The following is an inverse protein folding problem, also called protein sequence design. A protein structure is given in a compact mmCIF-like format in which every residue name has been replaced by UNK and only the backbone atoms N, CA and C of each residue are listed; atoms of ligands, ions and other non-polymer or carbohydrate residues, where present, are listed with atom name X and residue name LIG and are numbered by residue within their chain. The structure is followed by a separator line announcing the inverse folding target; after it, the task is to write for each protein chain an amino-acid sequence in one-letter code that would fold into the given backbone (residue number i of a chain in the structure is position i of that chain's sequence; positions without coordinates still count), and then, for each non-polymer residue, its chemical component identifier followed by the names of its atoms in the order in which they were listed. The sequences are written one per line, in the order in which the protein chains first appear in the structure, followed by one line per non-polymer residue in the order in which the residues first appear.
data_IF_175316767405
#
_entry.id   IF_175316767405
#
_cell.length_a   1.000
_cell.length_b   1.000
_cell.length_c   1.000
_cell.angle_alpha   90.00
_cell.angle_beta   90.00
_cell.angle_gamma   90.00
#
_symmetry.space_group_name_H-M   'P 1'
#
loop_
_entity.id
_entity.type
_entity.pdbx_description
1 polymer ?
#
# COMPACT_ATOMS: atom_id res chain seq x y z
N UNK A 1 21.58 8.16 -23.25
CA UNK A 1 21.87 9.13 -22.26
C UNK A 1 21.46 10.89 -23.01
N UNK A 2 20.72 11.67 -22.35
CA UNK A 2 20.98 13.13 -22.90
C UNK A 2 22.39 13.61 -22.11
N UNK A 3 23.01 14.46 -23.49
CA UNK A 3 24.23 15.35 -22.86
C UNK A 3 24.44 16.42 -23.55
N UNK A 4 24.68 17.66 -23.19
CA UNK A 4 25.58 18.48 -23.20
C UNK A 4 26.41 19.00 -24.53
N UNK A 5 26.17 18.79 -25.98
CA UNK A 5 27.43 18.89 -26.72
C UNK A 5 27.83 20.04 -27.03
N UNK A 6 27.64 21.17 -26.67
CA UNK A 6 27.94 22.68 -26.70
C UNK A 6 28.67 22.84 -25.31
N UNK A 7 30.19 22.52 -24.95
CA UNK A 7 30.75 22.38 -23.94
C UNK A 7 31.24 23.91 -23.97
N UNK A 8 31.97 24.86 -24.76
CA UNK A 8 32.27 25.79 -25.09
C UNK A 8 31.65 27.14 -25.11
N UNK A 9 31.70 27.94 -24.70
CA UNK A 9 31.15 29.29 -24.69
C UNK A 9 30.73 30.47 -25.81
N UNK A 10 32.37 29.95 -26.37
CA UNK A 10 32.10 30.69 -27.97
C UNK A 10 31.43 30.09 -28.84
N UNK A 11 31.25 28.96 -28.92
CA UNK A 11 30.51 28.26 -29.91
C UNK A 11 28.76 28.21 -29.20
N UNK A 12 28.36 29.25 -28.67
CA UNK A 12 27.15 29.41 -28.56
C UNK A 12 26.60 30.90 -29.79
N UNK A 13 25.30 29.75 -30.50
CA UNK A 13 25.20 30.83 -31.73
C UNK A 13 23.91 31.62 -31.03
N UNK A 14 24.81 32.60 -30.78
CA UNK A 14 23.36 33.61 -29.94
C UNK A 14 23.33 34.72 -30.77
N UNK A 15 23.93 34.95 -32.44
CA UNK A 15 23.79 36.16 -33.10
C UNK A 15 23.01 35.21 -34.59
N UNK A 16 22.04 35.94 -34.91
CA UNK A 16 21.63 35.28 -36.33
C UNK A 16 22.21 35.72 -37.46
N UNK A 17 22.69 36.31 -37.56
CA UNK A 17 23.96 36.22 -38.81
C UNK A 17 25.25 36.78 -38.34
N UNK A 18 26.19 36.11 -39.34
CA UNK A 18 27.85 36.07 -38.94
C UNK A 18 28.57 37.40 -38.82
N UNK A 19 27.77 38.35 -39.83
CA UNK A 19 27.92 39.76 -39.81
C UNK A 19 27.31 41.10 -38.99
N UNK A 20 26.15 40.33 -38.60
CA UNK A 20 25.25 41.36 -37.43
C UNK A 20 26.27 41.70 -36.41
N UNK A 21 26.53 42.86 -36.13
CA UNK A 21 27.69 43.17 -34.79
C UNK A 21 27.89 42.67 -33.76
N UNK A 22 29.28 42.89 -32.72
CA UNK A 22 29.24 42.01 -31.77
C UNK A 22 28.22 42.23 -30.60
N UNK A 23 26.91 42.45 -30.49
CA UNK A 23 26.06 42.91 -29.51
C UNK A 23 24.28 41.76 -30.57
N UNK A 24 24.70 40.99 -31.38
CA UNK A 24 23.43 40.74 -32.39
C UNK A 24 23.35 39.19 -31.08
N UNK A 25 22.13 39.21 -30.57
CA UNK A 25 21.20 37.95 -30.01
C UNK A 25 20.43 37.81 -29.79
N UNK A 26 19.51 37.77 -31.52
CA UNK A 26 17.90 38.08 -31.94
C UNK A 26 18.01 36.16 -32.06
N UNK A 27 19.52 35.66 -31.92
CA UNK A 27 18.85 33.41 -32.10
C UNK A 27 18.68 33.10 -30.43
N UNK A 28 19.74 33.89 -29.86
CA UNK A 28 19.46 33.81 -28.19
C UNK A 28 17.45 34.22 -27.52
N UNK A 29 17.38 35.47 -28.45
CA UNK A 29 15.69 35.67 -28.58
C UNK A 29 14.76 34.13 -28.65
N UNK A 30 15.25 34.12 -30.20
CA UNK A 30 14.72 32.76 -30.47
C UNK A 30 14.65 31.42 -29.61
N UNK A 31 16.22 31.02 -29.01
CA UNK A 31 15.70 30.34 -28.29
C UNK A 31 14.89 30.06 -26.94
N UNK A 32 14.96 31.25 -26.33
CA UNK A 32 14.65 31.92 -25.10
C UNK A 32 12.45 32.08 -25.28
N UNK A 33 12.33 32.21 -26.71
CA UNK A 33 10.90 32.27 -27.09
C UNK A 33 10.44 30.58 -27.43
N UNK A 34 11.40 29.20 -27.41
CA UNK A 34 11.07 28.36 -27.28
C UNK A 34 10.49 27.73 -25.83
N UNK A 35 10.72 28.36 -24.81
CA UNK A 35 10.42 28.38 -23.90
C UNK A 35 8.48 28.33 -23.95
N UNK A 36 8.14 29.58 -24.57
CA UNK A 36 6.44 29.51 -24.45
C UNK A 36 5.79 28.81 -25.76
N UNK A 37 6.94 28.07 -26.40
CA UNK A 37 6.27 27.86 -27.63
C UNK A 37 5.88 26.15 -27.28
N UNK A 38 4.55 25.89 -28.48
CA UNK A 38 4.10 24.60 -28.07
C UNK A 38 4.78 23.35 -28.79
N UNK A 39 5.90 22.95 -28.60
CA UNK A 39 6.65 22.48 -28.93
C UNK A 39 6.43 20.68 -28.79
N UNK A 40 5.67 20.52 -27.63
CA UNK A 40 5.85 19.34 -27.15
C UNK A 40 4.53 18.57 -27.66
N UNK A 41 4.49 17.69 -28.33
CA UNK A 41 3.19 17.08 -28.83
C UNK A 41 2.40 17.82 -29.61
N UNK A 42 3.12 18.90 -30.05
CA UNK A 42 2.71 20.29 -31.22
C UNK A 42 1.47 21.12 -30.45
N UNK A 43 1.12 21.01 -28.95
CA UNK A 43 0.03 21.48 -27.96
C UNK A 43 0.90 22.09 -26.74
N UNK A 44 1.73 21.91 -26.19
CA UNK A 44 2.05 22.32 -24.70
C UNK A 44 3.27 23.01 -25.09
N UNK A 45 3.96 23.97 -24.31
CA UNK A 45 5.24 24.49 -23.79
C UNK A 45 6.02 23.29 -22.56
N UNK A 46 7.13 23.50 -22.50
CA UNK A 46 7.80 22.42 -21.72
C UNK A 46 7.88 23.02 -20.57
N UNK A 47 7.02 23.80 -19.61
CA UNK A 47 6.44 24.23 -18.57
C UNK A 47 5.41 23.34 -18.39
N UNK A 48 4.58 23.63 -19.60
CA UNK A 48 2.97 23.16 -19.11
C UNK A 48 3.24 21.49 -19.26
N UNK A 49 3.66 20.70 -20.35
CA UNK A 49 4.26 19.32 -20.12
C UNK A 49 4.91 19.00 -19.08
N UNK A 50 5.29 19.25 -18.51
CA UNK A 50 6.39 19.10 -17.26
C UNK A 50 4.78 19.06 -16.11
N UNK A 51 4.90 20.40 -15.90
CA UNK A 51 3.82 20.24 -14.87
C UNK A 51 2.31 19.43 -15.37
N UNK A 52 1.77 19.32 -16.06
CA UNK A 52 0.77 18.35 -16.53
C UNK A 52 1.04 17.06 -15.84
N UNK A 53 2.51 16.59 -16.41
CA UNK A 53 2.92 15.15 -15.67
C UNK A 53 2.85 15.17 -14.72
N UNK A 54 3.45 16.24 -13.79
CA UNK A 54 3.65 16.29 -12.11
C UNK A 54 2.34 16.45 -11.25
N UNK A 55 1.46 16.77 -12.30
CA UNK A 55 -0.33 17.14 -11.37
C UNK A 55 -0.77 15.60 -11.83
N UNK A 56 -0.58 14.88 -12.81
CA UNK A 56 -1.24 13.31 -13.01
C UNK A 56 -0.60 12.60 -12.03
N UNK A 57 0.68 12.80 -12.16
CA UNK A 57 1.44 11.67 -11.32
C UNK A 57 0.89 11.94 -9.96
N UNK A 58 0.58 13.30 -9.14
CA UNK A 58 0.35 13.66 -7.89
C UNK A 58 -1.01 13.61 -7.51
N UNK A 59 -1.97 13.61 -8.51
CA UNK A 59 -3.41 13.37 -8.32
C UNK A 59 -3.78 11.70 -8.70
N UNK A 60 -2.82 10.89 -9.78
CA UNK A 60 -2.95 9.37 -9.29
C UNK A 60 -2.66 8.87 -8.07
N UNK A 61 -1.84 9.46 -7.58
CA UNK A 61 -1.02 9.19 -6.50
C UNK A 61 -1.86 9.22 -5.23
N UNK A 62 -2.40 10.56 -5.09
CA UNK A 62 -3.48 10.78 -3.96
C UNK A 62 -4.65 9.80 -4.20
N UNK A 63 -4.95 9.39 -5.51
CA UNK A 63 -6.27 8.76 -5.82
C UNK A 63 -6.08 7.20 -5.07
N UNK A 64 -4.91 6.89 -5.41
CA UNK A 64 -4.17 5.60 -4.89
C UNK A 64 -4.20 5.43 -3.66
N UNK A 65 -3.70 6.14 -3.11
CA UNK A 65 -3.54 6.31 -1.47
C UNK A 65 -4.72 6.37 -0.98
N UNK A 66 -5.80 7.40 -1.08
CA UNK A 66 -7.46 6.55 -0.62
C UNK A 66 -7.77 5.38 -0.82
N UNK A 67 -7.96 5.09 -1.98
CA UNK A 67 -8.20 3.52 -2.43
C UNK A 67 -7.80 2.69 -1.74
N UNK A 68 -6.26 2.85 -1.34
CA UNK A 68 -5.28 1.27 -0.65
C UNK A 68 -5.55 2.02 1.03
N UNK A 69 -6.31 2.70 1.91
CA UNK A 69 -6.68 3.42 2.85
C UNK A 69 -8.10 2.73 2.85
N UNK A 70 -9.14 2.76 1.96
CA UNK A 70 -10.22 2.58 1.88
C UNK A 70 -10.56 1.17 2.34
N UNK A 71 -9.41 0.22 0.91
CA UNK A 71 -9.45 -1.11 1.05
C UNK A 71 -8.49 -1.95 2.08
N UNK A 72 -7.56 -1.41 3.03
CA UNK A 72 -7.59 -1.69 4.38
C UNK A 72 -8.45 -1.60 5.63
N UNK A 73 -9.28 -0.84 5.60
CA UNK A 73 -10.39 -0.41 6.76
C UNK A 73 -11.57 -1.27 5.87
N UNK A 74 -11.72 -1.95 4.74
CA UNK A 74 -12.67 -2.72 4.85
C UNK A 74 -12.40 -4.06 4.90
N UNK A 75 -11.02 -4.17 4.56
CA UNK A 75 -10.66 -6.00 4.64
C UNK A 75 -10.25 -6.06 6.44
N UNK A 76 -10.03 -4.74 7.25
CA UNK A 76 -10.38 -5.19 8.53
C UNK A 76 -11.51 -5.25 9.16
N UNK A 77 -12.42 -4.65 8.38
CA UNK A 77 -13.74 -4.32 9.11
C UNK A 77 -14.81 -5.69 8.65
N UNK A 78 -14.34 -6.65 7.51
CA UNK A 78 -14.23 -8.11 6.95
C UNK A 78 -14.12 -8.82 8.31
N UNK A 79 -12.57 -8.81 8.37
CA UNK A 79 -11.92 -9.27 9.42
C UNK A 79 -12.82 -9.61 10.76
N UNK A 80 -12.75 -8.40 11.11
CA UNK A 80 -13.74 -8.51 12.69
C UNK A 80 -15.30 -8.79 12.15
N UNK A 81 -15.84 -8.94 11.22
CA UNK A 81 -17.19 -9.48 10.91
C UNK A 81 -17.16 -11.11 11.43
N UNK A 82 -15.92 -11.41 10.48
CA UNK A 82 -15.74 -12.95 10.40
C UNK A 82 -15.48 -13.35 11.84
N UNK A 83 -14.40 -12.67 12.61
CA UNK A 83 -14.00 -13.19 13.80
C UNK A 83 -15.19 -12.83 14.66
N UNK A 84 -16.25 -12.07 14.39
CA UNK A 84 -17.25 -11.95 15.57
C UNK A 84 -18.33 -13.27 15.15
N UNK A 85 -18.43 -13.70 13.90
CA UNK A 85 -19.17 -15.10 14.14
C UNK A 85 -18.51 -16.26 14.20
N UNK A 86 -17.43 -16.29 13.47
CA UNK A 86 -16.59 -17.29 13.79
C UNK A 86 -14.69 -17.73 14.25
N UNK A 87 -14.71 -16.69 15.52
CA UNK A 87 -13.71 -16.23 15.93
C UNK A 87 -13.72 -17.29 17.57
N UNK A 88 -12.62 -17.69 17.77
CA UNK A 88 -12.86 -18.51 18.94
C UNK A 88 -12.07 -17.85 19.99
N UNK A 89 -13.13 -17.64 21.41
CA UNK A 89 -12.68 -17.31 22.51
C UNK A 89 -12.35 -18.02 23.60
N UNK A 90 -10.87 -17.82 23.53
CA UNK A 90 -9.88 -18.57 24.30
C UNK A 90 -10.50 -18.79 25.68
N UNK A 91 -10.67 -18.39 26.27
CA UNK A 91 -11.28 -18.07 27.63
C UNK A 91 -12.74 -18.64 27.87
N UNK A 92 -13.36 -18.53 26.83
CA UNK A 92 -15.07 -19.78 26.76
C UNK A 92 -14.23 -21.05 26.43
N UNK A 93 -13.47 -21.21 25.28
CA UNK A 93 -13.41 -22.68 25.32
C UNK A 93 -12.39 -23.26 26.96
N UNK A 94 -11.34 -22.50 27.18
CA UNK A 94 -10.77 -22.55 28.22
C UNK A 94 -11.77 -23.03 29.73
N UNK A 95 -12.93 -22.33 29.79
CA UNK A 95 -13.45 -22.31 30.61
C UNK A 95 -14.58 -23.61 30.28
N UNK A 96 -14.63 -24.08 29.01
CA UNK A 96 -15.75 -25.35 28.71
C UNK A 96 -14.55 -26.71 28.53
N UNK A 97 -13.30 -26.46 28.35
CA UNK A 97 -12.24 -27.34 28.37
C UNK A 97 -12.23 -28.14 30.11
N UNK A 98 -11.99 -26.85 30.88
CA UNK A 98 -12.12 -27.14 32.55
C UNK A 98 -13.55 -27.85 33.39
N UNK A 99 -14.34 -27.53 32.28
CA UNK A 99 -15.25 -27.66 32.63
C UNK A 99 -16.09 -29.62 32.32
N UNK A 100 -15.36 -29.48 30.99
CA UNK A 100 -15.02 -30.76 30.84
C UNK A 100 -14.26 -32.00 31.31
N UNK A 101 -12.97 -31.36 31.77
CA UNK A 101 -11.88 -31.74 33.05
C UNK A 101 -12.58 -32.41 33.99
N UNK A 102 -13.56 -31.40 34.85
CA UNK A 102 -13.99 -31.61 36.18
C UNK A 102 -15.21 -32.72 36.15
N UNK A 103 -15.84 -33.01 34.70
CA UNK A 103 -17.22 -34.00 34.38
C UNK A 103 -15.97 -35.09 34.63
N UNK A 104 -14.98 -35.30 33.42
CA UNK A 104 -14.31 -36.57 32.93
C UNK A 104 -14.18 -37.01 34.78
N UNK A 105 -13.34 -36.61 35.76
CA UNK A 105 -12.59 -36.82 36.71
C UNK A 105 -14.21 -37.61 37.54
N UNK A 106 -15.14 -36.60 37.68
CA UNK A 106 -16.55 -37.15 38.11
C UNK A 106 -16.73 -38.24 37.94
N UNK A 107 -16.87 -38.50 36.59
CA UNK A 107 -17.63 -40.15 35.80
C UNK A 107 -16.72 -40.76 36.27
N UNK A 108 -14.90 -40.62 36.33
CA UNK A 108 -14.23 -41.85 36.80
C UNK A 108 -14.43 -41.92 38.09
N UNK A 109 -14.83 -40.82 39.26
CA UNK A 109 -14.91 -41.33 40.57
C UNK A 109 -16.79 -41.97 40.74
N UNK A 110 -17.41 -41.83 39.43
CA UNK A 110 -18.80 -42.90 40.19
C UNK A 110 -18.06 -43.83 39.19
N UNK A 111 -17.43 -44.30 38.22
CA UNK A 111 -16.75 -45.52 38.00
C UNK A 111 -16.14 -46.23 39.03
N UNK A 112 -15.24 -45.67 39.74
CA UNK A 112 -14.80 -46.54 40.92
C UNK A 112 -15.75 -46.74 41.62
N UNK A 113 -16.31 -46.31 42.39
CA UNK A 113 -17.39 -46.27 43.04
C UNK A 113 -18.38 -47.40 42.85
N UNK A 114 -18.89 -47.52 41.51
CA UNK A 114 -19.95 -48.37 40.75
C UNK A 114 -18.41 -50.07 41.02
N UNK A 115 -17.67 -49.84 40.78
CA UNK A 115 -16.66 -51.07 40.81
C UNK A 115 -16.50 -51.47 41.73
N UNK A 116 -16.20 -50.81 42.89
CA UNK A 116 -16.00 -50.77 44.48
C UNK A 116 -17.34 -51.84 45.01
N UNK A 117 -18.81 -51.28 44.57
CA UNK A 117 -19.78 -51.53 44.73
C UNK A 117 -20.31 -53.41 44.15
N UNK A 118 -19.85 -53.04 42.91
CA UNK A 118 -19.55 -54.52 41.92
C UNK A 118 -18.68 -55.60 42.67
N UNK A 119 -17.77 -55.61 43.12
CA UNK A 119 -16.98 -56.43 44.13
C UNK A 119 -17.03 -56.40 45.60
N UNK A 120 -17.79 -55.42 45.78
CA UNK A 120 -18.42 -55.63 47.58
C UNK A 120 -19.77 -56.93 47.06
N UNK A 121 -20.53 -56.98 46.25
CA UNK A 121 -21.64 -57.72 45.85
C UNK A 121 -21.04 -59.30 45.63
N UNK A 122 -20.29 -59.05 44.59
CA UNK A 122 -19.70 -60.49 44.16
C UNK A 122 -19.11 -61.41 45.19
N UNK A 123 -18.26 -60.30 46.30
CA UNK A 123 -17.79 -60.95 47.76
C UNK A 123 -18.10 -61.62 48.59
N UNK A 124 -19.65 -60.84 48.34
CA UNK A 124 -20.86 -61.63 49.47
C UNK A 124 -21.27 -62.67 49.26
N UNK A 125 -20.83 -63.64 48.12
CA UNK A 125 -21.29 -65.23 47.39
C UNK A 125 -19.75 -65.91 48.09
#
# INVERSE_FOLDING_TARGET
NMDVAISDESKLALASDATGGESDNRNGQALLNLQNSKVVGGNKSFNDAYASLVSTVGSKTATLKTSSTTQANVTTQLSNQQQSISGVNLDEEYGNLQRYQQYYLANAQVLQTASTLFDALINIR
#
